data_IF_021711095273
#
_entry.id   IF_021711095273
#
_cell.length_a   1.000
_cell.length_b   1.000
_cell.length_c   1.000
_cell.angle_alpha   90.00
_cell.angle_beta   90.00
_cell.angle_gamma   90.00
#
_symmetry.space_group_name_H-M   'P 1'
#
loop_
_entity.id
_entity.type
_entity.pdbx_description
1 polymer ?
#
# COMPACT_ATOMS: atom_id res chain seq x y z
N UNK A 1 3.10 53.11 -43.71
CA UNK A 1 2.81 52.82 -42.56
C UNK A 1 1.26 52.11 -43.09
N UNK A 2 1.16 50.72 -43.31
CA UNK A 2 -0.62 50.23 -43.10
C UNK A 2 0.34 48.62 -42.75
N UNK A 3 -0.56 48.52 -41.37
CA UNK A 3 -0.28 46.81 -41.19
C UNK A 3 -1.53 46.43 -41.58
N UNK A 4 -1.19 44.87 -42.66
CA UNK A 4 -1.83 43.97 -42.90
C UNK A 4 -2.22 43.51 -41.39
N UNK A 5 -3.83 43.54 -41.37
CA UNK A 5 -4.65 42.42 -40.28
C UNK A 5 -4.64 41.26 -40.34
N UNK A 6 -3.76 40.20 -39.43
CA UNK A 6 -3.44 39.18 -39.21
C UNK A 6 -4.64 38.23 -39.17
N UNK A 7 -5.22 37.86 -40.71
CA UNK A 7 -6.37 37.06 -40.78
C UNK A 7 -6.87 36.26 -39.77
N UNK A 8 -7.71 35.77 -39.10
CA UNK A 8 -8.56 35.32 -38.20
C UNK A 8 -8.41 33.43 -38.58
N UNK A 9 -7.45 32.83 -37.86
CA UNK A 9 -7.28 31.36 -37.96
C UNK A 9 -8.84 30.67 -37.61
N UNK A 10 -9.29 30.44 -38.67
CA UNK A 10 -10.63 29.25 -38.53
C UNK A 10 -10.34 28.50 -37.15
N UNK A 11 -11.72 28.02 -36.40
CA UNK A 11 -11.67 27.03 -35.46
C UNK A 11 -11.12 25.68 -35.77
N UNK A 12 -9.62 25.15 -35.93
CA UNK A 12 -9.48 24.32 -35.43
C UNK A 12 -10.57 22.98 -35.17
N UNK A 13 -10.93 22.23 -36.02
CA UNK A 13 -11.72 21.20 -35.71
C UNK A 13 -10.90 20.68 -34.09
N UNK A 14 -12.44 20.60 -33.18
CA UNK A 14 -12.32 19.67 -31.91
C UNK A 14 -11.98 17.78 -32.15
N UNK A 15 -11.05 18.03 -32.74
CA UNK A 15 -11.04 15.96 -32.32
C UNK A 15 -11.06 15.62 -31.21
N UNK A 16 -12.28 14.84 -31.05
CA UNK A 16 -12.70 14.26 -30.00
C UNK A 16 -11.49 13.41 -29.66
N UNK A 17 -10.62 13.96 -28.70
CA UNK A 17 -10.21 12.81 -27.90
C UNK A 17 -11.20 12.22 -26.90
N UNK A 18 -11.76 11.45 -27.20
CA UNK A 18 -12.32 10.14 -26.65
C UNK A 18 -10.87 9.16 -26.65
N UNK A 19 -10.58 9.75 -26.18
CA UNK A 19 -8.80 8.55 -25.21
C UNK A 19 -9.90 7.71 -23.75
N UNK A 20 -10.03 6.55 -24.05
CA UNK A 20 -10.87 5.76 -22.57
C UNK A 20 -10.08 6.67 -21.76
N UNK A 21 -10.64 7.17 -20.88
CA UNK A 21 -9.81 7.52 -19.71
C UNK A 21 -9.44 6.16 -19.01
N UNK A 22 -7.92 6.20 -18.75
CA UNK A 22 -7.65 4.70 -18.10
C UNK A 22 -7.79 4.97 -16.89
N UNK A 23 -8.82 3.96 -16.31
CA UNK A 23 -9.67 4.18 -15.12
C UNK A 23 -8.01 3.78 -14.50
N UNK A 24 -8.20 4.96 -13.52
CA UNK A 24 -7.06 5.03 -12.36
C UNK A 24 -7.88 3.76 -11.68
N UNK A 25 -7.13 2.60 -11.54
CA UNK A 25 -7.60 1.66 -11.10
C UNK A 25 -6.95 2.01 -9.06
N UNK A 26 -7.92 2.33 -8.83
CA UNK A 26 -8.36 2.61 -7.61
C UNK A 26 -7.67 1.78 -6.13
N UNK A 27 -6.19 1.84 -6.14
CA UNK A 27 -5.83 0.72 -4.95
C UNK A 27 -6.71 0.56 -3.92
N UNK A 28 -6.94 -1.07 -4.09
CA UNK A 28 -8.24 -1.38 -3.32
C UNK A 28 -7.62 -1.62 -1.62
N UNK A 29 -8.55 -0.92 -1.18
CA UNK A 29 -7.79 -1.10 0.81
C UNK A 29 -7.90 -2.53 1.04
N UNK A 30 -8.38 -3.27 0.33
CA UNK A 30 -8.30 -4.73 0.99
C UNK A 30 -7.36 -5.26 0.56
N UNK A 31 -6.62 -5.03 -0.53
CA UNK A 31 -5.38 -5.74 -1.32
C UNK A 31 -4.55 -4.91 -0.43
N UNK A 32 -4.17 -3.69 -0.09
CA UNK A 32 -3.44 -3.19 0.97
C UNK A 32 -3.42 -4.20 2.49
N UNK A 33 -4.50 -4.34 3.00
CA UNK A 33 -4.15 -5.07 3.91
C UNK A 33 -4.17 -6.97 3.91
N UNK A 34 -4.40 -7.03 2.87
CA UNK A 34 -3.87 -8.26 2.34
C UNK A 34 -2.20 -8.60 2.36
N UNK A 35 -1.53 -7.39 1.77
CA UNK A 35 -0.32 -7.47 1.29
C UNK A 35 0.31 -6.85 2.58
N UNK A 36 -0.30 -6.12 3.71
CA UNK A 36 -0.01 -5.73 4.50
C UNK A 36 0.39 -7.30 5.64
N UNK A 37 -0.97 -7.87 5.47
CA UNK A 37 -0.35 -8.97 5.98
C UNK A 37 0.30 -10.26 6.07
N UNK A 38 0.61 -10.66 4.77
CA UNK A 38 1.61 -11.56 3.64
C UNK A 38 3.01 -11.21 4.37
N UNK A 39 3.09 -9.37 4.62
CA UNK A 39 4.28 -8.98 4.53
C UNK A 39 4.57 -9.12 5.95
N UNK A 40 3.90 -8.83 7.11
CA UNK A 40 3.53 -9.37 8.58
C UNK A 40 4.39 -11.00 8.72
N UNK A 41 3.41 -12.31 7.90
CA UNK A 41 4.28 -13.60 8.04
C UNK A 41 5.50 -13.57 7.64
N UNK A 42 5.73 -13.07 6.12
CA UNK A 42 7.08 -13.20 6.09
C UNK A 42 8.26 -12.45 6.80
N UNK A 43 8.06 -11.56 7.61
CA UNK A 43 8.75 -10.89 7.88
C UNK A 43 8.98 -12.19 9.87
N UNK A 44 8.07 -12.43 10.22
CA UNK A 44 8.07 -13.32 11.07
C UNK A 44 8.58 -14.62 10.74
N UNK A 45 8.31 -15.14 9.78
CA UNK A 45 9.33 -16.53 9.02
C UNK A 45 10.49 -15.85 8.97
N UNK A 46 10.84 -14.98 8.21
CA UNK A 46 12.07 -14.10 8.51
C UNK A 46 12.96 -14.36 9.78
N UNK A 47 12.30 -13.78 10.67
CA UNK A 47 13.13 -13.60 11.97
C UNK A 47 13.34 -15.16 12.68
N UNK A 48 12.47 -16.13 12.19
CA UNK A 48 12.20 -17.54 12.76
C UNK A 48 13.49 -18.38 12.23
N UNK A 49 13.35 -17.95 10.99
CA UNK A 49 14.44 -18.99 10.74
C UNK A 49 15.66 -18.08 10.48
N UNK A 50 16.12 -17.26 11.06
CA UNK A 50 17.33 -16.67 11.38
C UNK A 50 17.79 -16.76 12.86
N UNK A 51 16.76 -17.23 13.66
CA UNK A 51 16.84 -17.64 15.40
C UNK A 51 17.28 -18.80 15.06
N UNK A 52 16.27 -20.35 13.77
CA UNK A 52 16.83 -21.37 14.16
C UNK A 52 18.51 -20.95 13.43
N UNK A 53 18.81 -20.76 12.55
CA UNK A 53 19.82 -20.97 11.98
C UNK A 53 21.10 -20.19 12.70
N UNK A 54 20.73 -19.14 13.60
CA UNK A 54 21.71 -18.81 15.08
C UNK A 54 21.85 -20.08 15.77
N UNK A 55 20.65 -20.71 16.43
CA UNK A 55 20.38 -21.22 17.66
C UNK A 55 21.30 -23.15 16.82
N UNK A 56 21.57 -23.02 15.66
CA UNK A 56 22.02 -24.42 15.06
C UNK A 56 23.37 -23.99 14.66
N UNK A 57 24.20 -22.80 15.28
CA UNK A 57 25.54 -22.46 14.96
C UNK A 57 25.93 -22.15 13.80
N UNK A 58 25.23 -21.65 12.75
CA UNK A 58 25.64 -20.44 11.26
C UNK A 58 25.83 -19.28 11.93
N UNK A 59 26.99 -18.71 10.85
CA UNK A 59 27.51 -17.41 11.35
C UNK A 59 25.73 -16.75 10.83
N UNK A 60 25.00 -16.77 11.59
CA UNK A 60 24.21 -14.87 11.33
C UNK A 60 24.20 -13.78 12.34
N UNK A 61 24.41 -12.71 11.61
CA UNK A 61 25.55 -11.26 12.02
C UNK A 61 24.08 -11.30 13.25
N UNK A 62 24.26 -11.17 14.92
CA UNK A 62 23.53 -10.71 15.94
C UNK A 62 22.58 -9.26 15.55
N UNK A 63 23.19 -8.40 15.02
CA UNK A 63 22.78 -7.37 14.52
C UNK A 63 21.34 -7.56 13.51
N UNK A 64 21.79 -8.48 12.72
CA UNK A 64 20.50 -8.98 11.74
C UNK A 64 19.26 -9.64 11.96
N UNK A 65 19.76 -10.22 13.13
CA UNK A 65 18.87 -11.20 13.98
C UNK A 65 17.68 -9.80 14.51
N UNK A 66 18.66 -9.53 15.25
CA UNK A 66 17.65 -8.31 16.11
C UNK A 66 16.66 -6.99 15.19
N UNK A 67 17.35 -6.67 14.10
CA UNK A 67 16.74 -5.64 13.31
C UNK A 67 15.60 -6.56 12.91
N UNK A 68 15.10 -8.11 12.26
CA UNK A 68 14.29 -8.70 11.84
C UNK A 68 13.51 -8.95 12.70
N UNK A 69 13.55 -8.88 14.15
CA UNK A 69 12.68 -9.34 15.09
C UNK A 69 11.97 -8.28 15.16
N UNK A 70 13.09 -6.80 15.24
CA UNK A 70 12.03 -5.73 15.32
C UNK A 70 11.31 -5.07 14.61
N UNK A 71 11.74 -5.82 13.05
CA UNK A 71 10.69 -5.44 11.78
C UNK A 71 9.16 -6.42 12.10
N UNK A 72 9.67 -7.74 12.55
CA UNK A 72 8.23 -8.72 12.85
C UNK A 72 7.57 -8.23 13.80
N UNK A 73 7.96 -7.63 15.19
CA UNK A 73 7.47 -7.11 16.01
C UNK A 73 6.26 -5.75 15.31
N UNK A 74 7.01 -5.09 14.93
CA UNK A 74 6.59 -3.64 14.13
C UNK A 74 5.23 -4.19 13.49
N UNK A 75 5.55 -5.37 12.43
CA UNK A 75 4.45 -4.90 11.32
C UNK A 75 3.10 -6.08 12.47
N UNK A 76 3.63 -6.66 13.57
CA UNK A 76 2.23 -7.42 14.10
C UNK A 76 1.74 -6.18 14.76
N UNK A 77 2.42 -5.33 15.46
CA UNK A 77 1.61 -4.48 16.12
C UNK A 77 0.84 -3.57 15.25
N UNK A 78 1.20 -3.18 14.42
CA UNK A 78 0.11 -2.36 12.73
C UNK A 78 -0.72 -3.46 12.82
N UNK A 79 -0.82 -4.74 12.43
CA UNK A 79 -1.70 -5.65 11.94
C UNK A 79 -3.15 -5.85 13.02
N UNK A 80 -2.19 -5.43 15.00
CA UNK A 80 -3.07 -5.74 15.74
C UNK A 80 -4.02 -4.00 15.66
N UNK A 81 -3.44 -3.13 15.24
CA UNK A 81 -4.16 -1.68 15.39
C UNK A 81 -5.03 -1.84 14.08
N UNK A 82 -4.91 -2.19 12.92
CA UNK A 82 -5.49 -2.59 12.00
C UNK A 82 -6.68 -3.46 12.13
N UNK A 83 -6.43 -4.39 12.88
CA UNK A 83 -7.84 -5.16 13.35
C UNK A 83 -8.58 -4.53 14.24
N UNK A 84 -7.85 -4.07 15.52
CA UNK A 84 -9.22 -3.16 16.19
C UNK A 84 -10.13 -2.25 15.42
N UNK A 85 -8.92 -1.49 14.41
CA UNK A 85 -9.84 -0.46 14.30
C UNK A 85 -10.92 -0.79 12.93
N UNK A 86 -11.07 -1.99 12.56
CA UNK A 86 -12.07 -2.69 11.66
C UNK A 86 -13.29 -3.15 12.45
N UNK A 87 -12.56 -3.97 13.66
CA UNK A 87 -13.65 -4.34 14.69
C UNK A 87 -14.82 -3.19 14.92
N UNK A 88 -13.82 -1.89 15.71
CA UNK A 88 -14.36 -0.93 15.59
C UNK A 88 -15.52 -0.20 14.87
N UNK A 89 -15.12 -0.06 13.58
CA UNK A 89 -15.91 0.56 11.79
C UNK A 89 -16.81 -0.73 12.20
N UNK A 90 -16.98 -2.39 12.38
CA UNK A 90 -17.86 -3.01 12.10
C UNK A 90 -19.06 -2.42 13.36
N UNK A 91 -18.46 -2.87 14.91
CA UNK A 91 -19.31 -2.37 15.56
C UNK A 91 -20.15 -1.32 15.41
N UNK A 92 -19.52 0.07 15.05
CA UNK A 92 -20.17 0.97 14.53
C UNK A 92 -21.22 1.25 13.57
N UNK A 93 -20.99 0.66 12.75
CA UNK A 93 -21.68 0.62 11.65
C UNK A 93 -22.96 -0.34 11.79
N UNK A 94 -23.23 -1.68 13.27
CA UNK A 94 -23.96 -2.58 13.66
C UNK A 94 -25.09 -1.42 14.25
N UNK A 95 -24.57 -0.32 15.20
CA UNK A 95 -24.94 0.78 16.24
C UNK A 95 -25.88 1.24 15.35
N UNK A 96 -25.22 2.20 14.22
CA UNK A 96 -26.26 2.77 13.55
C UNK A 96 -27.67 2.21 12.93
N UNK A 97 -27.66 1.06 12.54
CA UNK A 97 -28.93 0.08 12.06
C UNK A 97 -30.07 -0.20 13.13
N UNK A 98 -29.66 0.14 14.66
CA UNK A 98 -30.78 -0.39 15.23
C UNK A 98 -31.46 0.56 16.04
#
# INVERSE_FOLDING_TARGET
>A
MAIEAIGAIAPAQVEALGAPAAATEGVNFADVVARGISGADSAIQTADQQMRAMAAGQEVAPHDLMISLEEARMHLTLLAEVRNKLVEGYQELSRMQL
#
